data_IF_187387381910
#
_entry.id   IF_187387381910
#
_cell.length_a   1.000
_cell.length_b   1.000
_cell.length_c   1.000
_cell.angle_alpha   90.00
_cell.angle_beta   90.00
_cell.angle_gamma   90.00
#
_symmetry.space_group_name_H-M   'P 1'
#
loop_
_entity.id
_entity.type
_entity.pdbx_description
1 polymer ?
#
# COMPACT_ATOMS: atom_id res chain seq x y z
N UNK A 1 11.50 13.32 2.45
CA UNK A 1 11.35 11.20 2.65
C UNK A 1 11.57 10.47 3.49
N UNK A 2 10.52 10.27 4.54
CA UNK A 2 11.64 10.28 5.99
C UNK A 2 10.97 8.33 6.32
N UNK A 3 10.85 7.89 5.29
CA UNK A 3 10.67 6.45 5.75
C UNK A 3 10.72 5.12 4.92
N UNK A 4 10.31 4.02 5.16
CA UNK A 4 10.06 2.87 4.15
C UNK A 4 8.37 2.62 4.14
N UNK A 5 7.78 3.66 3.72
CA UNK A 5 6.24 3.63 3.74
C UNK A 5 5.82 3.44 2.71
N UNK A 6 4.26 2.70 2.23
CA UNK A 6 4.20 2.58 1.12
C UNK A 6 4.09 3.22 -0.18
N UNK A 7 4.14 4.69 0.24
CA UNK A 7 3.75 5.83 -0.77
C UNK A 7 5.20 5.79 -1.79
N UNK A 8 6.55 5.63 -0.45
CA UNK A 8 7.71 5.88 -0.90
C UNK A 8 8.24 4.60 -1.75
N UNK A 9 7.85 3.59 -1.35
CA UNK A 9 8.04 2.04 -2.24
C UNK A 9 7.50 2.14 -3.39
N UNK A 10 5.99 2.80 -3.71
CA UNK A 10 5.19 2.63 -4.60
C UNK A 10 5.77 3.67 -5.39
N UNK A 11 6.39 4.77 -5.04
CA UNK A 11 6.82 5.55 -5.98
C UNK A 11 8.37 5.00 -6.90
N UNK A 12 9.16 4.48 -5.85
CA UNK A 12 10.42 3.97 -6.37
C UNK A 12 10.27 3.00 -7.37
N UNK A 13 9.29 1.83 -7.43
CA UNK A 13 9.46 1.23 -8.04
C UNK A 13 8.57 1.37 -9.54
N UNK A 14 7.63 2.34 -9.36
CA UNK A 14 7.29 3.60 -10.42
C UNK A 14 8.13 4.08 -11.23
N UNK A 15 9.31 4.62 -10.65
CA UNK A 15 10.32 5.23 -11.13
C UNK A 15 11.13 4.51 -11.80
N UNK A 16 11.60 3.28 -11.15
CA UNK A 16 12.40 1.89 -11.81
C UNK A 16 11.50 1.56 -13.01
N UNK A 17 10.59 1.10 -13.16
CA UNK A 17 9.35 0.59 -14.21
C UNK A 17 9.92 2.08 -15.28
N UNK A 18 9.71 3.12 -15.16
CA UNK A 18 9.83 4.54 -16.24
C UNK A 18 11.19 4.45 -16.41
N UNK A 19 11.92 4.01 -15.80
CA UNK A 19 13.46 3.93 -16.47
C UNK A 19 14.16 2.44 -17.23
N UNK A 20 13.26 1.82 -16.59
CA UNK A 20 13.33 0.38 -17.73
C UNK A 20 12.88 0.66 -19.02
N UNK A 21 11.92 1.75 -19.14
CA UNK A 21 10.90 1.67 -19.99
C UNK A 21 11.74 2.85 -21.41
N UNK A 22 12.76 2.79 -20.79
CA UNK A 22 13.62 4.11 -21.40
C UNK A 22 13.15 5.57 -21.22
N UNK A 23 12.28 5.73 -19.90
CA UNK A 23 11.83 7.01 -19.95
C UNK A 23 13.01 8.10 -19.45
N UNK A 24 13.28 9.20 -18.78
CA UNK A 24 14.10 10.12 -18.11
C UNK A 24 13.19 10.19 -17.04
N UNK A 25 13.76 10.29 -16.00
CA UNK A 25 13.00 10.25 -14.62
C UNK A 25 14.00 11.01 -13.44
N UNK A 26 13.18 11.96 -13.16
CA UNK A 26 14.12 13.28 -12.44
C UNK A 26 13.12 13.10 -11.03
N UNK A 27 13.41 12.50 -9.66
CA UNK A 27 12.85 12.52 -8.40
C UNK A 27 13.13 13.93 -7.91
N UNK A 28 11.87 14.81 -7.57
CA UNK A 28 12.36 15.66 -6.62
C UNK A 28 11.48 15.67 -5.57
N UNK A 29 12.61 15.50 -4.34
CA UNK A 29 12.01 15.26 -2.79
C UNK A 29 13.25 16.11 -2.32
N UNK A 30 13.03 15.90 -0.71
CA UNK A 30 13.85 15.90 0.25
C UNK A 30 14.47 14.86 0.62
N UNK A 31 15.76 14.99 1.16
CA UNK A 31 16.57 13.79 1.26
C UNK A 31 16.13 12.43 2.42
N UNK A 32 16.74 11.32 1.62
CA UNK A 32 15.66 10.17 2.24
C UNK A 32 16.82 8.65 2.32
N UNK A 33 16.36 7.72 2.50
CA UNK A 33 17.25 6.29 2.54
C UNK A 33 16.98 5.84 1.00
N UNK A 34 16.03 6.45 0.35
CA UNK A 34 15.50 5.54 -1.33
C UNK A 34 16.74 5.84 -2.22
N UNK A 35 17.45 7.51 -1.82
CA UNK A 35 17.86 8.53 -2.68
C UNK A 35 19.21 7.86 -3.71
N UNK A 36 19.90 7.06 -2.85
CA UNK A 36 21.09 6.49 -3.18
C UNK A 36 20.46 5.18 -4.02
N UNK A 37 19.82 4.29 -3.93
CA UNK A 37 19.02 3.53 -4.84
C UNK A 37 18.74 3.66 -5.81
N UNK A 38 17.54 4.86 -6.16
CA UNK A 38 17.20 5.94 -7.12
C UNK A 38 17.85 6.40 -7.90
N UNK A 39 19.07 6.76 -7.57
CA UNK A 39 20.05 7.18 -8.43
C UNK A 39 21.29 6.02 -8.99
N UNK A 40 21.57 4.77 -8.46
CA UNK A 40 21.87 3.76 -9.06
C UNK A 40 21.13 3.26 -10.10
N UNK A 41 19.62 3.32 -10.08
CA UNK A 41 18.98 3.06 -11.33
C UNK A 41 18.64 4.23 -12.76
N UNK A 42 20.19 5.10 -12.33
CA UNK A 42 20.26 6.36 -13.25
C UNK A 42 18.76 7.34 -12.81
N UNK A 43 18.00 7.45 -11.69
CA UNK A 43 16.90 8.51 -12.11
C UNK A 43 17.64 9.46 -10.98
N UNK A 44 17.56 10.55 -11.75
CA UNK A 44 18.06 11.78 -11.08
C UNK A 44 17.54 12.68 -10.27
N UNK A 45 17.95 12.88 -9.05
CA UNK A 45 17.49 13.54 -7.87
C UNK A 45 18.08 14.87 -7.33
N UNK A 46 16.77 15.74 -7.38
CA UNK A 46 16.95 17.04 -7.06
C UNK A 46 16.07 17.68 -5.80
N UNK A 47 17.11 18.09 -4.83
CA UNK A 47 16.51 18.51 -3.03
C UNK A 47 15.88 19.27 -3.73
N UNK A 48 14.55 19.27 -3.51
CA UNK A 48 13.53 20.50 -3.00
C UNK A 48 12.98 19.74 -2.51
N UNK A 49 12.32 20.81 -0.80
CA UNK A 49 11.57 20.44 0.13
C UNK A 49 10.74 22.05 0.16
N UNK A 50 9.55 21.08 0.01
CA UNK A 50 8.32 21.92 0.66
C UNK A 50 7.72 22.44 2.12
N UNK A 51 8.16 21.29 2.71
CA UNK A 51 7.88 21.61 4.57
C UNK A 51 8.60 22.03 5.25
N UNK A 52 9.59 22.26 4.85
CA UNK A 52 10.93 22.95 6.32
C UNK A 52 10.53 24.60 6.27
N UNK A 53 10.27 24.95 7.46
CA UNK A 53 10.43 26.20 7.24
C UNK A 53 8.78 27.13 7.07
N UNK A 54 7.38 26.05 7.46
CA UNK A 54 6.34 26.64 7.51
C UNK A 54 6.18 26.89 5.57
N UNK A 55 5.12 28.51 5.89
CA UNK A 55 5.08 29.03 4.53
C UNK A 55 6.03 29.56 3.69
N UNK A 56 6.90 30.12 4.40
CA UNK A 56 8.58 30.50 3.94
C UNK A 56 9.07 29.30 2.81
N UNK A 57 9.40 28.68 3.64
CA UNK A 57 9.47 27.50 3.28
C UNK A 57 8.87 26.57 1.60
N UNK A 58 7.62 26.67 1.93
CA UNK A 58 6.61 26.23 0.86
C UNK A 58 7.03 26.79 0.06
N UNK A 59 6.67 28.41 0.12
CA UNK A 59 7.14 29.77 -0.96
C UNK A 59 8.59 29.47 -1.78
N UNK A 60 9.60 29.39 -1.02
CA UNK A 60 10.95 28.49 -1.57
C UNK A 60 11.47 27.68 -2.26
N UNK A 61 10.18 26.56 -1.69
CA UNK A 61 10.67 25.16 -2.83
C UNK A 61 9.72 25.48 -3.60
N UNK A 62 8.58 26.65 -3.98
CA UNK A 62 7.88 26.45 -5.22
C UNK A 62 8.82 27.09 -5.78
N UNK A 63 9.84 28.02 -5.81
CA UNK A 63 10.87 28.86 -6.82
C UNK A 63 11.50 27.90 -7.07
N UNK A 64 12.30 27.21 -6.36
CA UNK A 64 13.37 26.46 -6.63
C UNK A 64 12.54 25.24 -7.49
N UNK A 65 11.36 24.51 -7.19
CA UNK A 65 10.46 23.95 -8.25
C UNK A 65 10.40 24.58 -9.55
N UNK A 66 10.05 25.73 -9.76
CA UNK A 66 9.98 26.56 -10.82
C UNK A 66 11.07 26.55 -11.61
N UNK A 67 12.32 26.97 -10.78
CA UNK A 67 13.69 26.86 -11.46
C UNK A 67 14.28 25.45 -12.29
N UNK A 68 14.07 24.35 -11.55
CA UNK A 68 14.05 23.15 -12.10
C UNK A 68 13.16 22.76 -13.32
N UNK A 69 11.94 23.12 -13.55
CA UNK A 69 11.00 23.06 -14.24
C UNK A 69 11.63 23.59 -15.49
N UNK A 70 12.13 24.87 -15.58
CA UNK A 70 12.82 25.65 -16.66
C UNK A 70 13.93 24.92 -17.27
N UNK A 71 14.76 23.84 -16.62
CA UNK A 71 15.99 23.31 -16.75
C UNK A 71 15.76 21.89 -17.47
N UNK A 72 14.88 21.18 -16.72
CA UNK A 72 14.48 19.77 -16.65
C UNK A 72 13.30 20.06 -18.12
N UNK A 73 11.99 20.90 -18.21
CA UNK A 73 11.45 20.66 -18.89
C UNK A 73 10.13 19.54 -19.49
N UNK A 74 9.77 18.89 -18.60
CA UNK A 74 9.20 17.23 -17.93
C UNK A 74 8.53 17.49 -19.37
N UNK A 75 8.06 16.06 -19.23
CA UNK A 75 6.34 15.92 -20.09
C UNK A 75 5.21 15.88 -19.37
N UNK A 76 5.74 15.10 -17.99
CA UNK A 76 4.70 14.71 -16.90
C UNK A 76 5.38 15.08 -15.25
N UNK A 77 4.61 15.29 -14.70
CA UNK A 77 5.16 15.78 -13.58
C UNK A 77 3.83 15.03 -12.82
N UNK A 78 4.29 14.30 -11.83
CA UNK A 78 3.61 12.99 -11.09
C UNK A 78 3.93 13.58 -9.66
N UNK A 79 2.98 13.91 -9.06
CA UNK A 79 2.61 14.42 -7.57
C UNK A 79 2.09 12.88 -6.61
N UNK A 80 3.01 13.03 -5.16
CA UNK A 80 2.61 11.48 -5.12
C UNK A 80 1.64 12.43 -3.78
N UNK A 81 1.30 13.52 -3.58
CA UNK A 81 1.03 13.98 -2.20
C UNK A 81 -0.07 15.10 -2.85
N UNK A 82 -0.79 15.26 -2.19
CA UNK A 82 -2.34 16.14 -2.62
C UNK A 82 -1.92 17.73 -2.16
N UNK A 83 -1.00 17.58 -1.09
CA UNK A 83 -0.77 18.67 -0.29
C UNK A 83 0.40 19.48 -1.09
N UNK A 84 0.97 19.37 -1.95
CA UNK A 84 2.30 19.51 -3.09
C UNK A 84 1.36 20.16 -4.71
N UNK A 85 0.22 19.62 -4.86
CA UNK A 85 -0.38 19.68 -6.15
C UNK A 85 -0.77 21.04 -7.11
N UNK A 86 -0.93 22.09 -5.58
CA UNK A 86 -1.37 23.29 -6.13
C UNK A 86 -0.04 23.98 -6.36
N UNK A 87 0.89 24.03 -5.63
CA UNK A 87 2.38 24.85 -6.11
C UNK A 87 2.95 24.06 -7.21
N UNK A 88 3.30 22.96 -7.56
CA UNK A 88 3.45 21.85 -8.55
C UNK A 88 2.94 22.51 -10.05
N UNK A 89 0.93 22.72 -10.00
CA UNK A 89 1.04 22.99 -10.77
C UNK A 89 0.58 24.42 -11.03
N UNK A 90 1.02 25.13 -10.16
CA UNK A 90 1.44 26.54 -10.61
C UNK A 90 2.24 26.88 -11.22
N UNK A 91 3.27 25.92 -10.62
CA UNK A 91 4.53 25.87 -11.33
C UNK A 91 5.22 25.85 -12.75
N UNK A 92 4.32 24.91 -12.99
CA UNK A 92 4.32 24.25 -14.22
C UNK A 92 3.12 24.73 -15.41
N UNK A 93 2.15 26.19 -14.63
CA UNK A 93 1.37 26.67 -16.03
C UNK A 93 2.17 28.02 -16.43
N UNK A 94 3.24 28.14 -15.45
CA UNK A 94 4.52 29.40 -15.32
C UNK A 94 5.59 29.47 -15.96
N UNK A 95 5.98 28.00 -15.50
CA UNK A 95 7.33 27.66 -16.25
C UNK A 95 7.58 26.74 -17.04
N UNK A 96 6.86 25.70 -17.08
CA UNK A 96 6.20 24.78 -18.36
C UNK A 96 5.02 24.50 -18.99
N UNK A 97 4.40 25.37 -19.62
CA UNK A 97 2.89 25.30 -19.75
C UNK A 97 2.50 23.88 -20.12
N UNK A 98 3.30 23.35 -21.30
CA UNK A 98 3.03 22.10 -22.09
C UNK A 98 2.86 21.07 -21.04
N UNK A 99 3.58 21.25 -19.77
CA UNK A 99 3.70 19.56 -18.64
C UNK A 99 2.18 19.50 -18.30
N UNK A 100 2.41 18.10 -18.20
CA UNK A 100 1.07 17.49 -17.77
C UNK A 100 1.42 17.49 -16.16
N UNK A 101 0.41 17.73 -15.66
CA UNK A 101 0.12 17.37 -13.80
C UNK A 101 -0.61 16.58 -13.37
N UNK A 102 -0.26 15.48 -13.41
CA UNK A 102 -1.03 13.89 -12.43
C UNK A 102 -1.03 14.28 -11.39
N UNK A 103 -1.62 13.84 -10.21
CA UNK A 103 -1.92 13.69 -9.05
C UNK A 103 -2.26 11.84 -8.71
N UNK A 104 -1.16 11.21 -8.00
CA UNK A 104 -1.81 10.19 -7.35
C UNK A 104 -2.35 9.94 -5.99
N UNK A 105 -3.96 9.46 -6.02
CA UNK A 105 -4.48 9.78 -5.09
C UNK A 105 -3.88 7.80 -3.95
N UNK A 106 -3.62 8.32 -2.95
CA UNK A 106 -3.45 7.17 -2.10
C UNK A 106 -4.07 6.98 -0.90
N UNK A 107 -5.65 7.60 -1.03
CA UNK A 107 -5.98 7.93 0.30
C UNK A 107 -6.38 8.92 1.04
N UNK A 108 -7.01 9.81 1.30
CA UNK A 108 -7.37 11.20 1.69
C UNK A 108 -8.37 10.56 2.68
N UNK A 109 -8.45 11.21 3.84
CA UNK A 109 -10.03 11.73 4.77
C UNK A 109 -10.54 12.91 3.92
N UNK A 110 -11.90 11.49 4.10
CA UNK A 110 -12.92 11.72 2.84
C UNK A 110 -13.35 13.35 2.72
N UNK A 111 -13.37 14.15 4.20
CA UNK A 111 -13.96 15.59 4.25
C UNK A 111 -12.50 16.40 3.54
N UNK A 112 -11.62 16.05 2.94
CA UNK A 112 -10.66 16.43 2.03
C UNK A 112 -11.29 16.94 0.95
N UNK A 113 -11.40 16.02 0.38
CA UNK A 113 -12.11 15.55 -1.19
C UNK A 113 -12.60 16.87 -2.02
N UNK A 114 -14.01 17.27 -1.26
CA UNK A 114 -14.90 18.57 -1.56
C UNK A 114 -13.88 19.66 -1.99
N UNK A 115 -13.02 19.79 -0.82
CA UNK A 115 -12.20 21.44 -0.85
C UNK A 115 -11.18 21.24 -1.79
N UNK A 116 -10.46 19.92 -2.11
CA UNK A 116 -9.61 20.09 -3.39
C UNK A 116 -10.26 19.89 -4.75
N UNK A 117 -11.26 18.80 -4.70
CA UNK A 117 -11.59 18.84 -6.27
C UNK A 117 -11.98 19.67 -6.55
N UNK A 118 -12.39 20.88 -6.75
CA UNK A 118 -13.05 22.69 -7.04
C UNK A 118 -11.33 22.65 -8.04
N UNK A 119 -10.46 22.76 -6.81
CA UNK A 119 -9.26 23.53 -6.91
C UNK A 119 -8.39 22.76 -7.85
N UNK A 120 -8.29 21.39 -7.84
CA UNK A 120 -7.44 20.55 -8.74
C UNK A 120 -7.84 20.49 -10.43
N UNK A 121 -9.30 20.46 -10.55
CA UNK A 121 -10.26 20.90 -11.78
C UNK A 121 -9.86 22.02 -12.16
N UNK A 122 -10.06 23.35 -11.42
CA UNK A 122 -9.52 24.62 -12.04
C UNK A 122 -8.08 24.43 -12.54
N UNK A 123 -6.97 23.75 -11.69
CA UNK A 123 -5.51 24.29 -12.12
C UNK A 123 -5.57 23.15 -13.39
N UNK A 124 -6.18 22.11 -13.94
CA UNK A 124 -6.02 21.05 -14.71
C UNK A 124 -5.46 20.03 -14.66
N UNK A 125 -5.47 19.38 -13.60
CA UNK A 125 -4.81 18.28 -12.89
C UNK A 125 -6.00 17.02 -13.05
N UNK A 126 -5.04 15.80 -13.66
CA UNK A 126 -5.22 14.72 -13.52
C UNK A 126 -5.11 13.82 -12.73
N UNK A 127 -5.79 12.68 -12.53
CA UNK A 127 -5.74 12.16 -11.11
C UNK A 127 -5.65 10.66 -11.87
N UNK A 128 -4.99 10.08 -10.74
CA UNK A 128 -4.80 8.61 -10.48
C UNK A 128 -5.21 8.12 -9.72
N UNK A 129 -6.61 7.52 -9.60
CA UNK A 129 -6.27 6.33 -7.75
C UNK A 129 -5.28 5.31 -8.24
N UNK A 130 -5.14 4.76 -6.53
CA UNK A 130 -4.54 3.41 -6.69
C UNK A 130 -5.34 2.09 -6.94
N UNK A 131 -6.28 2.52 -7.37
CA UNK A 131 -7.25 0.72 -7.19
C UNK A 131 -8.56 2.16 -7.89
N UNK A 132 -9.67 0.67 -8.36
CA UNK A 132 -10.84 1.22 -8.93
C UNK A 132 -12.00 2.07 -7.92
N UNK A 133 -11.85 1.21 -6.53
CA UNK A 133 -12.65 2.22 -5.62
C UNK A 133 -11.86 3.29 -5.22
N UNK A 134 -11.21 3.65 -5.06
CA UNK A 134 -10.16 5.20 -5.06
C UNK A 134 -11.06 5.91 -6.41
N UNK A 135 -10.84 5.33 -7.39
CA UNK A 135 -11.44 6.05 -8.90
C UNK A 135 -12.67 6.59 -8.08
N UNK A 136 -13.77 5.96 -8.05
CA UNK A 136 -15.02 5.94 -7.84
C UNK A 136 -15.23 6.66 -6.34
N UNK A 137 -14.68 6.73 -5.42
CA UNK A 137 -14.60 7.60 -4.50
C UNK A 137 -14.29 8.97 -4.64
N UNK A 138 -13.77 9.05 -5.94
CA UNK A 138 -12.87 10.51 -6.13
C UNK A 138 -14.22 10.87 -7.18
N UNK A 139 -14.98 9.94 -7.50
CA UNK A 139 -16.32 10.94 -8.50
C UNK A 139 -16.74 11.26 -7.76
N UNK A 140 -17.15 10.23 -6.42
CA UNK A 140 -18.59 10.55 -5.79
C UNK A 140 -18.10 12.16 -5.06
N UNK A 141 -17.16 12.51 -4.83
CA UNK A 141 -16.68 13.56 -4.36
C UNK A 141 -16.34 14.68 -5.16
N UNK A 142 -16.14 14.55 -6.40
CA UNK A 142 -16.72 15.53 -7.26
C UNK A 142 -15.52 15.60 -8.02
N UNK A 143 -14.46 15.05 -8.06
CA UNK A 143 -13.78 14.89 -9.22
C UNK A 143 -14.31 14.60 -10.35
N UNK A 144 -13.85 15.35 -10.85
CA UNK A 144 -13.98 15.20 -12.73
C UNK A 144 -13.75 14.08 -13.48
N UNK A 145 -14.87 13.13 -13.85
CA UNK A 145 -14.81 11.85 -14.35
C UNK A 145 -13.78 11.44 -15.52
N UNK A 146 -14.28 12.24 -16.08
CA UNK A 146 -13.15 12.52 -17.84
C UNK A 146 -11.58 13.03 -17.40
N UNK A 147 -11.19 12.89 -16.10
CA UNK A 147 -9.79 13.33 -15.89
C UNK A 147 -8.81 12.31 -14.71
N UNK A 148 -10.32 11.45 -14.13
CA UNK A 148 -9.40 10.26 -12.81
C UNK A 148 -9.57 8.71 -13.80
N UNK A 149 -8.61 8.34 -13.85
CA UNK A 149 -7.87 6.90 -13.99
C UNK A 149 -7.83 6.67 -13.03
N UNK A 150 -7.64 4.61 -12.88
CA UNK A 150 -6.74 4.08 -12.19
C UNK A 150 -5.93 3.42 -12.00
N UNK A 151 -4.54 2.86 -11.28
CA UNK A 151 -3.80 2.01 -11.88
C UNK A 151 -3.37 1.17 -10.43
N UNK A 152 -2.99 0.15 -10.57
CA UNK A 152 -2.73 -0.88 -8.70
C UNK A 152 -1.16 -0.20 -8.82
N UNK A 153 -0.77 -0.50 -7.57
CA UNK A 153 0.88 -0.42 -7.47
C UNK A 153 1.56 -1.44 -8.02
N UNK A 154 2.87 -0.88 -8.33
CA UNK A 154 3.76 -2.10 -9.46
C UNK A 154 4.35 -3.01 -8.50
N UNK A 155 4.44 -3.58 -8.82
CA UNK A 155 4.98 -5.20 -8.11
C UNK A 155 6.55 -4.92 -7.62
N UNK A 156 7.09 -5.40 -6.94
CA UNK A 156 8.34 -5.85 -7.13
C UNK A 156 8.73 -7.37 -7.52
N UNK A 157 9.81 -7.26 -7.99
CA UNK A 157 10.45 -8.65 -8.61
C UNK A 157 10.52 -9.58 -8.17
N UNK A 158 10.07 -10.84 -8.17
CA UNK A 158 10.30 -11.73 -7.77
C UNK A 158 11.07 -13.28 -8.30
N UNK A 159 12.32 -13.41 -7.55
CA UNK A 159 13.03 -14.25 -7.97
C UNK A 159 12.45 -15.96 -8.34
N UNK A 160 12.37 -16.30 -7.51
CA UNK A 160 11.31 -17.40 -7.35
C UNK A 160 10.33 -17.50 -5.96
N UNK A 161 9.31 -18.13 -5.95
CA UNK A 161 8.03 -18.66 -4.94
C UNK A 161 9.10 -19.61 -3.80
N UNK A 162 8.99 -19.41 -2.53
CA UNK A 162 10.04 -20.48 -1.99
C UNK A 162 8.88 -21.43 -1.47
N UNK A 163 9.56 -23.01 -1.29
CA UNK A 163 9.12 -23.86 -0.54
C UNK A 163 8.67 -23.42 0.86
N UNK A 164 7.31 -23.69 0.83
CA UNK A 164 6.96 -23.08 2.61
C UNK A 164 7.86 -24.14 3.73
N UNK A 165 8.11 -23.85 4.61
CA UNK A 165 8.45 -24.59 6.24
C UNK A 165 7.57 -25.50 6.22
N UNK A 166 7.82 -27.00 6.47
CA UNK A 166 7.17 -27.73 6.90
C UNK A 166 7.06 -27.46 8.46
N UNK A 167 5.79 -27.43 9.14
CA UNK A 167 5.19 -27.21 10.11
C UNK A 167 4.07 -28.25 10.89
N UNK A 168 4.15 -28.51 12.13
CA UNK A 168 2.61 -29.11 13.06
C UNK A 168 1.67 -28.32 13.04
N UNK A 169 1.84 -27.00 12.56
CA UNK A 169 0.49 -25.76 12.56
C UNK A 169 0.73 -24.74 11.15
N UNK A 170 -0.45 -24.37 11.42
CA UNK A 170 -0.15 -23.23 9.94
C UNK A 170 0.37 -21.98 10.86
N UNK A 171 0.81 -21.22 10.24
CA UNK A 171 1.55 -19.80 10.23
C UNK A 171 0.78 -19.21 9.51
N UNK A 172 0.03 -18.37 10.23
CA UNK A 172 -1.00 -16.78 9.85
C UNK A 172 0.13 -15.71 10.08
N UNK A 173 0.49 -15.08 9.32
CA UNK A 173 1.14 -13.51 9.20
C UNK A 173 -0.10 -12.19 8.76
N UNK A 174 0.90 -11.21 9.82
CA UNK A 174 0.08 -10.11 9.53
C UNK A 174 1.34 -9.12 9.34
N UNK A 175 0.98 -8.31 7.86
CA UNK A 175 2.38 -7.67 7.70
C UNK A 175 1.92 -5.88 7.42
N UNK A 176 2.11 -4.87 8.00
CA UNK A 176 1.82 -3.73 8.06
C UNK A 176 2.25 -2.49 9.04
N UNK A 177 1.98 -1.66 8.91
CA UNK A 177 2.62 -0.61 9.92
C UNK A 177 1.48 -1.07 11.01
N UNK A 178 2.08 -0.74 11.85
CA UNK A 178 1.14 -1.00 13.38
C UNK A 178 0.42 0.05 14.00
N UNK A 179 -0.69 0.78 13.55
CA UNK A 179 -1.22 1.49 13.56
C UNK A 179 -2.52 1.20 13.82
N UNK A 180 -3.87 2.48 14.39
CA UNK A 180 -5.24 2.16 14.97
C UNK A 180 -6.12 1.58 13.21
N UNK A 181 -5.71 2.14 12.21
CA UNK A 181 -6.26 1.88 11.14
C UNK A 181 -5.86 0.24 10.67
N UNK A 182 -4.77 -0.18 11.15
CA UNK A 182 -4.62 -1.75 10.48
C UNK A 182 -5.23 -2.45 11.58
N UNK A 183 -5.11 -2.51 12.86
CA UNK A 183 -6.25 -2.52 13.73
C UNK A 183 -5.43 -4.21 14.07
N UNK A 184 -4.50 -4.01 14.01
CA UNK A 184 -3.44 -5.19 14.49
C UNK A 184 -4.50 -6.12 16.16
N UNK A 185 -4.64 -4.74 16.93
CA UNK A 185 -5.04 -5.36 18.25
C UNK A 185 -6.84 -6.60 18.11
N UNK A 186 -7.43 -6.00 16.99
CA UNK A 186 -8.63 -6.78 16.75
C UNK A 186 -8.20 -8.62 16.20
N UNK A 187 -6.89 -8.21 15.16
CA UNK A 187 -6.42 -9.58 15.11
C UNK A 187 -5.88 -10.50 16.13
N UNK A 188 -5.44 -9.67 17.29
CA UNK A 188 -5.36 -10.54 18.40
C UNK A 188 -6.19 -11.17 18.97
N UNK A 189 -7.28 -10.47 19.00
CA UNK A 189 -8.38 -10.82 19.91
C UNK A 189 -9.53 -11.82 18.95
N UNK A 190 -9.08 -12.11 17.50
CA UNK A 190 -9.46 -13.11 16.70
C UNK A 190 -8.55 -14.28 17.09
N UNK A 191 -7.24 -14.29 17.12
CA UNK A 191 -6.64 -15.31 17.40
C UNK A 191 -6.53 -15.75 18.28
N UNK A 192 -6.93 -15.51 19.57
CA UNK A 192 -7.41 -15.80 20.71
C UNK A 192 -8.47 -16.80 21.04
N UNK A 193 -9.36 -16.18 20.16
CA UNK A 193 -10.73 -17.34 20.01
C UNK A 193 -10.42 -18.59 18.95
N UNK A 194 -9.17 -18.84 17.69
CA UNK A 194 -9.32 -19.68 17.70
C UNK A 194 -8.27 -20.69 18.14
N UNK A 195 -7.06 -19.85 19.63
CA UNK A 195 -6.62 -20.92 20.29
C UNK A 195 -7.38 -21.39 21.30
N UNK A 196 -8.10 -20.67 21.72
CA UNK A 196 -9.28 -21.29 22.93
C UNK A 196 -10.22 -22.50 21.89
N UNK A 197 -10.19 -22.55 20.35
CA UNK A 197 -10.78 -23.71 20.07
C UNK A 197 -9.56 -24.62 19.35
N UNK A 198 -8.15 -24.65 20.10
CA UNK A 198 -7.55 -25.66 20.40
C UNK A 198 -6.97 -25.61 18.40
N UNK A 199 -6.72 -24.74 17.48
CA UNK A 199 -6.70 -24.71 16.40
C UNK A 199 -5.15 -24.31 16.38
N UNK A 200 -4.18 -25.83 15.19
CA UNK A 200 -3.44 -25.63 15.38
C UNK A 200 -2.31 -24.38 14.65
N UNK A 201 -2.53 -23.25 15.53
CA UNK A 201 -2.05 -22.06 14.66
C UNK A 201 -0.81 -21.64 15.53
N UNK A 202 -0.10 -20.22 14.30
CA UNK A 202 1.21 -19.58 15.40
C UNK A 202 0.48 -18.18 14.30
N UNK A 203 0.83 -16.77 15.04
CA UNK A 203 0.77 -15.72 14.60
C UNK A 203 2.49 -14.80 14.52
N UNK A 204 2.57 -14.55 13.33
CA UNK A 204 4.09 -13.49 13.37
C UNK A 204 3.01 -12.10 12.80
N UNK A 205 3.30 -11.05 13.56
CA UNK A 205 3.44 -9.75 13.44
C UNK A 205 4.51 -8.99 13.05
N UNK A 206 4.90 -8.90 11.76
CA UNK A 206 5.15 -7.76 10.90
C UNK A 206 5.01 -6.20 10.87
N UNK A 207 5.74 -5.40 11.23
CA UNK A 207 5.50 -4.54 11.44
C UNK A 207 6.19 -3.69 12.45
N UNK A 208 6.14 -2.34 11.92
CA UNK A 208 6.75 -1.13 12.92
C UNK A 208 5.37 -0.16 13.18
N UNK A 209 5.28 0.77 14.28
CA UNK A 209 4.33 1.71 14.37
C UNK A 209 4.14 1.41 16.04
N UNK A 210 3.28 3.14 16.43
CA UNK A 210 3.04 2.96 17.86
C UNK A 210 2.42 2.46 18.27
N UNK A 211 1.49 1.24 18.14
CA UNK A 211 0.62 0.12 18.91
C UNK A 211 2.09 -1.09 18.96
N UNK A 212 2.84 -0.89 18.49
CA UNK A 212 3.74 -1.94 19.13
C UNK A 212 3.65 -2.66 20.64
N UNK A 213 3.73 -1.49 21.65
CA UNK A 213 3.60 -1.98 22.94
C UNK A 213 2.87 -2.24 23.46
N UNK A 214 1.53 -1.28 22.90
CA UNK A 214 -0.12 -2.03 23.24
C UNK A 214 -0.32 -3.33 22.72
N UNK A 215 0.09 -3.87 21.35
CA UNK A 215 -0.03 -5.19 20.83
C UNK A 215 0.96 -6.11 21.92
N UNK A 216 1.97 -5.95 22.08
CA UNK A 216 2.80 -6.60 23.01
C UNK A 216 2.03 -7.58 24.77
N UNK A 217 1.55 -6.00 25.12
CA UNK A 217 0.91 -5.89 26.28
C UNK A 217 -0.85 -6.75 26.09
N UNK A 218 -1.54 -6.28 25.20
CA UNK A 218 -2.76 -7.40 24.78
C UNK A 218 -2.28 -8.81 24.46
N UNK A 219 -0.95 -8.87 23.62
CA UNK A 219 -0.86 -10.47 23.59
C UNK A 219 -0.47 -11.60 24.68
N UNK A 220 0.28 -10.54 26.00
CA UNK A 220 0.11 -11.33 27.42
C UNK A 220 -1.01 -10.99 27.71
N UNK A 221 -1.42 -10.42 28.00
CA UNK A 221 -3.17 -10.32 28.84
C UNK A 221 -4.04 -11.53 28.54
N UNK A 222 -3.99 -11.64 27.01
CA UNK A 222 -4.82 -12.60 26.60
C UNK A 222 -4.58 -14.00 26.75
N UNK A 223 -3.15 -14.05 27.33
CA UNK A 223 -2.34 -15.26 27.22
C UNK A 223 -1.70 -15.89 26.09
N UNK A 224 -2.00 -15.26 24.90
CA UNK A 224 -1.57 -15.82 23.59
C UNK A 224 0.27 -15.59 23.17
N UNK A 225 1.19 -14.96 24.43
CA UNK A 225 2.35 -13.99 24.13
C UNK A 225 3.66 -15.45 23.22
N UNK A 226 3.25 -16.69 23.97
CA UNK A 226 3.40 -18.12 23.31
C UNK A 226 4.00 -18.57 21.82
N UNK A 227 2.13 -17.86 21.16
CA UNK A 227 1.99 -18.03 19.88
C UNK A 227 2.16 -17.15 19.07
N UNK A 228 2.35 -15.56 19.49
CA UNK A 228 2.33 -14.36 19.34
C UNK A 228 3.69 -14.57 19.03
N UNK A 229 4.61 -14.26 17.76
CA UNK A 229 6.14 -13.52 17.21
C UNK A 229 5.78 -12.15 16.48
N UNK A 230 6.56 -11.31 17.27
CA UNK A 230 6.41 -10.00 16.76
C UNK A 230 8.37 -9.43 16.42
N UNK A 231 7.96 -9.41 15.06
CA UNK A 231 8.97 -9.35 13.82
C UNK A 231 9.85 -8.00 13.81
N UNK A 232 9.24 -7.15 14.28
CA UNK A 232 9.08 -5.46 13.70
C UNK A 232 9.56 -5.18 12.42
N UNK A 233 10.02 -4.69 11.58
CA UNK A 233 10.18 -4.12 10.48
C UNK A 233 10.98 -5.33 9.54
N UNK A 234 10.31 -6.00 8.46
CA UNK A 234 10.56 -7.14 7.68
C UNK A 234 10.89 -6.70 6.32
N UNK A 235 12.41 -6.30 5.99
CA UNK A 235 12.92 -6.22 4.07
C UNK A 235 12.83 -7.65 3.72
N UNK A 236 13.15 -8.37 4.12
CA UNK A 236 13.35 -9.80 3.63
C UNK A 236 11.78 -10.76 3.75
N UNK A 237 11.22 -10.28 2.22
CA UNK A 237 9.53 -10.69 1.88
C UNK A 237 9.60 -12.26 1.65
N UNK A 238 11.04 -12.75 1.18
CA UNK A 238 11.53 -14.10 0.79
C UNK A 238 10.85 -14.99 2.06
N UNK A 239 11.98 -14.22 2.85
CA UNK A 239 11.88 -15.62 4.13
C UNK A 239 10.84 -15.35 4.98
N UNK A 240 10.29 -14.01 4.79
CA UNK A 240 8.62 -13.60 5.56
C UNK A 240 7.48 -14.95 5.25
N UNK A 241 7.74 -15.23 3.63
CA UNK A 241 6.59 -15.61 3.46
C UNK A 241 6.47 -17.40 3.05
N UNK A 242 8.08 -17.42 3.51
CA UNK A 242 8.80 -18.73 3.63
C UNK A 242 8.05 -19.34 4.87
N UNK A 243 8.07 -18.31 5.32
CA UNK A 243 7.36 -19.23 6.76
C UNK A 243 5.61 -18.39 7.47
N UNK A 244 4.98 -18.15 6.30
CA UNK A 244 3.42 -17.86 6.48
C UNK A 244 2.50 -18.63 5.37
N UNK A 245 2.15 -19.34 6.08
CA UNK A 245 0.77 -19.54 4.99
C UNK A 245 -0.35 -19.00 4.75
N UNK A 246 -0.72 -18.31 5.39
CA UNK A 246 -2.17 -17.76 5.22
C UNK A 246 -1.85 -16.19 5.78
N UNK A 247 -1.85 -15.26 4.92
CA UNK A 247 -2.03 -13.49 5.29
C UNK A 247 -3.24 -13.48 5.99
N UNK A 248 -3.08 -12.96 7.26
CA UNK A 248 -4.00 -12.62 8.05
C UNK A 248 -4.11 -10.88 8.23
N UNK A 249 -5.35 -10.15 7.88
CA UNK A 249 -5.43 -8.29 7.87
C UNK A 249 -6.88 -8.47 8.86
N UNK A 250 -7.38 -7.35 9.19
CA UNK A 250 -7.68 -7.07 10.47
C UNK A 250 -8.41 -5.38 10.18
N UNK A 251 -8.04 -4.73 9.12
CA UNK A 251 -8.07 -3.24 9.09
C UNK A 251 -9.34 -2.84 9.08
N UNK A 252 -9.49 -1.52 9.68
CA UNK A 252 -10.70 -1.03 10.53
C UNK A 252 -10.70 0.76 10.00
N UNK A 253 -11.71 1.03 9.04
CA UNK A 253 -11.45 1.98 8.90
C UNK A 253 -13.34 2.83 8.92
N UNK A 254 -13.38 4.34 9.82
CA UNK A 254 -15.07 4.35 9.99
C UNK A 254 -15.03 5.53 8.62
N UNK A 255 -16.46 5.12 7.94
CA UNK A 255 -16.31 6.17 6.75
C UNK A 255 -15.73 5.17 5.51
N UNK A 256 -15.54 6.30 5.05
CA UNK A 256 -14.93 6.41 3.46
C UNK A 256 -13.63 6.81 3.90
N UNK A 257 -12.64 6.27 4.86
CA UNK A 257 -11.08 6.78 4.70
C UNK A 257 -10.61 5.58 4.15
N UNK A 258 -11.01 4.40 3.81
CA UNK A 258 -10.12 3.60 3.25
C UNK A 258 -9.35 3.58 2.05
N UNK A 259 -8.22 3.38 1.52
CA UNK A 259 -7.60 3.71 0.00
C UNK A 259 -7.24 2.32 -0.21
N UNK A 260 -7.24 2.30 -1.43
CA UNK A 260 -6.16 1.19 -2.05
C UNK A 260 -6.72 -0.30 -1.51
N UNK A 261 -5.37 -1.06 -2.69
CA UNK A 261 -5.06 -2.56 -2.01
C UNK A 261 -4.11 -2.26 -1.50
N UNK A 262 -3.83 -2.75 -0.02
CA UNK A 262 -2.40 -2.69 0.72
C UNK A 262 -1.53 -3.81 -0.14
N UNK A 263 0.00 -3.09 -0.31
CA UNK A 263 1.00 -3.55 -0.95
C UNK A 263 1.00 -4.92 -0.37
N UNK A 264 0.70 -5.39 1.08
CA UNK A 264 0.97 -6.56 1.93
C UNK A 264 0.04 -7.41 1.04
N UNK A 265 -1.55 -7.34 0.46
CA UNK A 265 -1.98 -8.13 0.04
C UNK A 265 -1.81 -9.04 -1.98
N UNK A 266 -0.78 -7.40 -2.37
CA UNK A 266 0.10 -8.03 -3.47
C UNK A 266 1.09 -9.03 -3.22
N UNK A 267 2.07 -8.64 -1.91
CA UNK A 267 2.61 -9.20 -1.99
C UNK A 267 2.70 -10.82 -1.23
N UNK A 268 1.94 -11.13 -0.72
CA UNK A 268 1.10 -12.37 -0.42
C UNK A 268 0.74 -12.96 -1.71
N UNK A 269 0.16 -12.57 -3.10
CA UNK A 269 -0.09 -12.99 -4.19
C UNK A 269 1.24 -13.70 -4.89
N UNK A 270 2.44 -12.77 -4.71
CA UNK A 270 3.91 -12.36 -5.36
C UNK A 270 4.30 -14.41 -4.78
N UNK A 271 3.98 -14.41 -3.12
CA UNK A 271 4.59 -15.72 -2.94
C UNK A 271 3.73 -17.14 -3.23
N UNK A 272 2.53 -16.86 -3.11
CA UNK A 272 1.61 -17.74 -3.21
C UNK A 272 1.04 -18.26 -2.24
N UNK A 273 0.40 -17.06 -1.60
CA UNK A 273 0.06 -17.08 0.14
C UNK A 273 -1.48 -16.11 -0.25
N UNK A 274 -2.59 -17.29 0.39
CA UNK A 274 -3.79 -16.71 0.63
C UNK A 274 -4.29 -15.68 1.47
N UNK A 275 -5.11 -14.81 1.30
CA UNK A 275 -5.50 -13.98 2.15
C UNK A 275 -6.73 -14.19 2.64
N UNK A 276 -6.91 -13.91 4.19
CA UNK A 276 -7.93 -13.80 4.59
C UNK A 276 -8.08 -12.49 5.64
N UNK A 277 -9.00 -11.40 5.43
CA UNK A 277 -9.01 -10.03 5.71
C UNK A 277 -10.77 -9.51 5.92
N UNK A 278 -10.84 -8.53 6.61
CA UNK A 278 -11.44 -7.47 6.44
C UNK A 278 -11.62 -6.55 5.07
N UNK A 279 -13.05 -6.42 4.41
CA UNK A 279 -12.93 -5.52 3.76
C UNK A 279 -12.90 -4.02 3.83
N UNK A 280 -12.17 -3.43 3.32
CA UNK A 280 -11.20 -1.83 3.28
C UNK A 280 -11.26 -1.54 2.00
N UNK A 281 -11.44 -0.43 1.54
CA UNK A 281 -11.32 0.31 0.11
C UNK A 281 -11.07 -0.72 -0.66
N UNK A 282 -10.20 -1.29 -1.18
CA UNK A 282 -10.02 -1.79 -2.65
C UNK A 282 -9.71 -3.18 -2.60
N UNK A 283 -9.58 -3.79 -1.20
CA UNK A 283 -9.12 -5.20 -1.10
C UNK A 283 -10.57 -6.07 -1.55
N UNK A 284 -11.31 -5.93 -1.68
CA UNK A 284 -12.00 -6.90 -2.34
C UNK A 284 -11.90 -7.22 -3.82
N UNK A 285 -10.92 -5.90 -4.42
CA UNK A 285 -10.67 -6.16 -6.12
C UNK A 285 -9.18 -6.89 -5.89
N UNK A 286 -8.72 -7.32 -5.05
CA UNK A 286 -7.95 -8.65 -5.15
C UNK A 286 -8.22 -9.91 -4.34
N UNK A 287 -8.97 -9.40 -3.19
CA UNK A 287 -9.02 -10.70 -2.63
C UNK A 287 -10.59 -11.00 -2.73
N UNK A 288 -10.37 -12.05 -3.86
CA UNK A 288 -11.82 -12.71 -4.26
C UNK A 288 -12.64 -14.04 -3.39
N UNK A 289 -13.58 -13.89 -2.74
CA UNK A 289 -14.02 -14.69 -1.71
C UNK A 289 -14.18 -16.02 -2.52
N UNK A 290 -13.49 -17.09 -1.83
CA UNK A 290 -13.79 -18.06 -2.47
C UNK A 290 -13.09 -18.73 -3.53
N UNK A 291 -12.32 -17.89 -4.07
CA UNK A 291 -11.31 -17.97 -5.37
C UNK A 291 -9.79 -17.24 -4.90
N UNK A 292 -9.63 -16.62 -4.47
CA UNK A 292 -8.18 -15.66 -4.49
C UNK A 292 -8.06 -15.86 -2.75
N UNK A 293 -8.96 -15.55 -2.05
CA UNK A 293 -8.73 -15.91 -0.46
C UNK A 293 -10.19 -15.73 -0.17
N UNK A 294 -10.35 -15.09 1.36
CA UNK A 294 -11.77 -14.72 1.82
C UNK A 294 -11.61 -12.99 2.38
N UNK A 295 -12.14 -12.29 1.94
CA UNK A 295 -12.57 -11.47 2.21
C UNK A 295 -13.97 -11.11 3.20
N UNK A 296 -14.22 -10.65 4.12
CA UNK A 296 -15.62 -10.08 5.33
C UNK A 296 -15.78 -8.70 5.16
N UNK A 297 -16.92 -8.12 5.57
CA UNK A 297 -17.24 -7.08 6.05
C UNK A 297 -16.54 -7.14 7.73
N UNK A 298 -15.96 -6.08 8.20
CA UNK A 298 -15.53 -5.59 9.43
C UNK A 298 -16.11 -6.19 10.67
N UNK A 299 -15.81 -7.05 11.46
CA UNK A 299 -17.17 -7.86 12.68
C UNK A 299 -17.22 -9.03 12.22
N UNK A 300 -17.23 -9.52 11.10
CA UNK A 300 -17.61 -10.67 10.95
C UNK A 300 -16.46 -12.10 11.39
N UNK A 301 -16.20 -11.86 12.49
CA UNK A 301 -15.39 -12.61 13.46
C UNK A 301 -15.21 -14.02 12.95
N UNK A 302 -16.55 -14.51 13.82
CA UNK A 302 -16.86 -16.18 13.14
C UNK A 302 -16.70 -16.53 11.78
N UNK A 303 -17.47 -15.68 10.49
CA UNK A 303 -16.62 -16.30 9.07
C UNK A 303 -15.57 -16.07 8.94
N UNK A 304 -14.62 -15.05 9.39
CA UNK A 304 -13.17 -15.07 9.29
C UNK A 304 -12.28 -16.43 10.13
N UNK A 305 -13.09 -17.01 10.87
CA UNK A 305 -12.67 -17.94 11.96
C UNK A 305 -12.40 -19.07 11.20
N UNK A 306 -13.93 -19.13 10.28
CA UNK A 306 -14.39 -20.46 9.81
C UNK A 306 -13.30 -20.40 8.68
N UNK A 307 -13.40 -19.57 7.68
CA UNK A 307 -12.28 -19.32 6.57
C UNK A 307 -10.68 -20.34 7.02
N UNK A 308 -10.67 -19.72 7.95
CA UNK A 308 -9.10 -19.72 8.40
C UNK A 308 -8.62 -21.57 8.64
N UNK A 309 -10.06 -21.65 9.44
CA UNK A 309 -10.11 -23.40 9.80
C UNK A 309 -10.46 -23.57 8.53
N UNK A 310 -11.31 -23.45 7.88
CA UNK A 310 -11.04 -24.14 6.21
C UNK A 310 -9.55 -24.43 5.50
N UNK A 311 -9.16 -23.34 5.47
CA UNK A 311 -7.63 -23.28 4.84
C UNK A 311 -6.29 -24.20 5.91
N UNK A 312 -6.66 -24.42 6.73
CA UNK A 312 -5.75 -25.16 7.75
C UNK A 312 -6.44 -26.65 7.39
N UNK A 313 -7.77 -27.33 7.79
CA UNK A 313 -7.97 -28.46 7.13
C UNK A 313 -7.95 -28.70 5.46
N UNK A 314 -7.74 -28.06 4.68
CA UNK A 314 -7.36 -28.20 3.34
C UNK A 314 -7.09 -27.30 2.76
N UNK A 315 -5.38 -27.73 3.08
CA UNK A 315 -3.97 -27.56 2.72
C UNK A 315 -3.90 -27.17 1.02
N UNK A 316 -4.27 -28.26 -0.04
CA UNK A 316 -4.70 -28.06 -1.59
C UNK A 316 -5.53 -27.19 -1.51
N UNK A 317 -6.88 -26.77 -1.08
CA UNK A 317 -7.35 -25.53 -1.82
C UNK A 317 -6.68 -24.19 -1.13
N UNK A 318 -5.69 -24.15 0.19
CA UNK A 318 -4.91 -22.91 0.57
C UNK A 318 -3.70 -22.68 -0.57
N UNK A 319 -3.03 -23.80 -1.03
CA UNK A 319 -2.70 -23.16 -2.27
C UNK A 319 -2.88 -23.39 -3.61
N UNK A 320 -4.27 -23.69 -3.87
CA UNK A 320 -5.35 -23.07 -5.10
C UNK A 320 -5.27 -21.86 -4.43
N UNK A 321 -5.63 -21.47 -3.50
CA UNK A 321 -6.34 -19.92 -3.60
C UNK A 321 -4.79 -18.86 -4.02
N UNK A 322 -3.63 -19.71 -3.22
CA UNK A 322 -2.32 -18.71 -3.29
C UNK A 322 -2.33 -18.36 -4.48
N UNK A 323 -1.87 -19.45 -5.24
CA UNK A 323 -1.73 -19.42 -6.89
C UNK A 323 -2.69 -19.06 -7.70
N UNK A 324 -3.98 -18.92 -7.48
CA UNK A 324 -5.05 -17.84 -8.23
C UNK A 324 -4.86 -16.51 -8.32
N UNK A 325 -4.41 -16.28 -6.50
CA UNK A 325 -4.28 -14.56 -6.48
C UNK A 325 -3.09 -14.01 -6.75
N UNK A 326 -2.31 -15.35 -6.91
CA UNK A 326 -0.49 -14.73 -7.42
C UNK A 326 -0.68 -14.35 -9.28
N UNK A 327 -1.89 -15.16 -10.03
CA UNK A 327 -2.65 -15.25 -11.29
C UNK A 327 -2.96 -13.70 -11.15
N UNK A 328 -3.70 -13.38 -10.17
CA UNK A 328 -4.56 -12.36 -9.85
C UNK A 328 -4.03 -10.90 -10.16
N UNK A 329 -3.56 -10.66 -9.15
CA UNK A 329 -2.24 -10.37 -9.14
C UNK A 329 -1.49 -9.60 -10.03
N UNK A 330 -0.70 -10.82 -11.08
CA UNK A 330 0.30 -10.51 -12.39
C UNK A 330 -0.62 -9.90 -13.18
N UNK A 331 -1.80 -10.63 -13.07
CA UNK A 331 -2.45 -9.86 -14.10
C UNK A 331 -2.81 -8.07 -14.24
N UNK A 332 -3.77 -7.72 -12.84
CA UNK A 332 -3.94 -6.42 -12.62
C UNK A 332 -2.57 -5.24 -12.21
N UNK A 333 -1.43 -5.96 -11.94
CA UNK A 333 -0.09 -5.56 -11.56
C UNK A 333 1.00 -5.44 -11.91
N UNK A 334 0.56 -6.04 -13.51
CA UNK A 334 1.62 -5.96 -14.67
C UNK A 334 2.38 -4.73 -15.23
N UNK A 335 3.66 -4.67 -15.59
CA UNK A 335 4.38 -3.82 -15.86
C UNK A 335 3.78 -3.00 -17.01
N UNK A 336 3.32 -3.87 -17.40
CA UNK A 336 2.37 -3.29 -18.76
C UNK A 336 1.26 -2.61 -18.67
N UNK A 337 0.22 -2.93 -17.36
CA UNK A 337 -1.12 -2.51 -17.08
C UNK A 337 -0.69 -1.08 -16.29
N UNK A 338 0.54 -0.57 -15.61
CA UNK A 338 0.88 0.42 -14.86
C UNK A 338 1.84 1.46 -15.35
#
# INVERSE_FOLDING_TARGET
>A
MSGLGGTENATFRLGRLLRQRGHEVVLASSDGPLIKEAQALGIQWRPIDFYQGGILGYIKGMFAYMKMLKQEKPDIIHCQMARIVPACAIAAKISSPKTKVFYHARGLEAETYPKIAKLFDKLGVYIIGNCRHEQEKLIRHGFPANRITYTYNALHKVDYVPEKTAKDYVMLGTLSRLDTVRAVHVMLDIFKKMVDRNMPVRLNVAGIGEEMDNLKAQAKRLGIDDKVIFLGGVRDLTGYFKDVDILVNTPHCIGDHGAGVGNNILEAGLYDTPVVTYNMGGISEMVITGETGYCFPFGEDEAFIEAVDKLIKQPELREKMGKALHKHVETLCSDDEI
#
